data_IF_372717363258
#
_entry.id   IF_372717363258
#
_cell.length_a   1.000
_cell.length_b   1.000
_cell.length_c   1.000
_cell.angle_alpha   90.00
_cell.angle_beta   90.00
_cell.angle_gamma   90.00
#
_symmetry.space_group_name_H-M   'P 1'
#
loop_
_entity.id
_entity.type
_entity.pdbx_description
1 polymer ?
#
# COMPACT_ATOMS: atom_id res chain seq x y z
N UNK A 1 -2.10 -4.08 14.01
CA UNK A 1 -2.19 -3.03 14.95
C UNK A 1 -1.94 -3.37 16.22
N UNK A 2 -3.17 -3.79 17.00
CA UNK A 2 -3.39 -4.15 18.08
C UNK A 2 -2.11 -4.91 18.53
N UNK A 3 -1.81 -6.35 17.48
CA UNK A 3 -0.63 -6.97 18.33
C UNK A 3 0.52 -6.48 18.63
N UNK A 4 1.02 -5.25 17.55
CA UNK A 4 2.05 -4.35 17.56
C UNK A 4 2.20 -3.48 18.92
N UNK A 5 1.37 -2.99 19.16
CA UNK A 5 0.84 -2.28 20.40
C UNK A 5 0.62 -2.76 21.45
N UNK A 6 0.61 -4.01 21.75
CA UNK A 6 0.37 -4.34 23.13
C UNK A 6 1.52 -5.26 23.08
N UNK A 7 2.44 -5.78 22.40
CA UNK A 7 3.80 -6.35 22.56
C UNK A 7 4.97 -5.19 22.43
N UNK A 8 4.99 -4.44 21.57
CA UNK A 8 5.86 -3.30 21.60
C UNK A 8 5.46 -2.17 21.95
N UNK A 9 4.55 -1.33 20.45
CA UNK A 9 4.90 0.15 20.11
C UNK A 9 3.94 1.35 21.49
N UNK A 10 3.17 0.22 22.40
CA UNK A 10 2.78 1.25 23.57
C UNK A 10 3.77 1.60 24.54
N UNK A 11 5.12 1.12 24.31
CA UNK A 11 6.16 1.65 25.68
C UNK A 11 7.14 2.26 24.71
N UNK A 12 6.72 2.72 23.17
CA UNK A 12 7.60 3.02 22.65
C UNK A 12 7.54 3.92 21.73
N UNK A 13 6.46 4.26 21.48
CA UNK A 13 5.35 5.15 20.61
C UNK A 13 6.17 5.75 19.25
N UNK A 14 6.43 4.63 18.80
CA UNK A 14 7.01 5.13 17.16
C UNK A 14 5.58 5.46 16.27
N UNK A 15 5.82 6.44 15.22
CA UNK A 15 4.86 6.76 14.47
C UNK A 15 4.38 5.71 13.77
N UNK A 16 2.98 5.55 13.11
CA UNK A 16 3.10 4.94 12.16
C UNK A 16 2.69 5.64 10.80
N UNK A 17 3.19 5.51 9.63
CA UNK A 17 2.58 5.84 8.51
C UNK A 17 2.20 4.84 7.59
N UNK A 18 0.57 4.85 7.08
CA UNK A 18 0.20 3.53 6.42
C UNK A 18 -0.34 4.67 4.76
N UNK A 19 0.12 3.58 4.05
CA UNK A 19 -0.06 3.59 2.98
C UNK A 19 -1.06 3.68 2.11
N UNK A 20 -1.67 4.25 1.06
CA UNK A 20 -3.28 3.72 0.82
C UNK A 20 -3.00 4.45 -0.99
N UNK A 21 -3.85 3.81 -1.53
CA UNK A 21 -4.34 4.45 -2.95
C UNK A 21 -5.70 4.28 -2.74
N UNK A 22 -6.30 4.44 -1.82
CA UNK A 22 -7.33 4.74 -1.75
C UNK A 22 -7.88 6.29 -1.12
N UNK A 23 -8.92 6.61 -1.16
CA UNK A 23 -9.63 7.23 -0.41
C UNK A 23 -10.35 6.76 0.79
N UNK A 24 -9.82 7.08 1.94
CA UNK A 24 -9.69 6.17 3.57
C UNK A 24 -10.86 7.71 3.75
N UNK A 25 -11.94 7.02 4.73
CA UNK A 25 -12.89 7.71 5.25
C UNK A 25 -12.55 8.39 6.16
N UNK A 26 -12.98 9.07 7.32
CA UNK A 26 -12.52 9.88 8.38
C UNK A 26 -12.89 9.02 9.44
N UNK A 27 -14.26 8.40 9.49
CA UNK A 27 -14.23 7.47 10.41
C UNK A 27 -13.03 6.51 10.52
N UNK A 28 -12.70 5.55 9.23
CA UNK A 28 -11.53 4.75 9.63
C UNK A 28 -10.20 5.19 9.97
N UNK A 29 -10.06 6.41 9.63
CA UNK A 29 -8.54 7.09 10.17
C UNK A 29 -8.88 7.28 11.11
N UNK A 30 -9.62 7.23 11.95
CA UNK A 30 -10.02 7.90 13.22
C UNK A 30 -9.96 6.83 14.15
N UNK A 31 -10.58 5.38 13.41
CA UNK A 31 -10.53 4.41 14.07
C UNK A 31 -9.70 3.62 14.38
N UNK A 32 -8.95 3.98 13.31
CA UNK A 32 -7.22 2.99 13.20
C UNK A 32 -6.18 3.83 14.08
N UNK A 33 -6.43 5.10 14.40
CA UNK A 33 -5.81 6.16 14.96
C UNK A 33 -6.02 5.92 16.53
N UNK A 34 -6.93 5.54 17.12
CA UNK A 34 -7.30 5.23 18.65
C UNK A 34 -6.89 4.13 19.13
N UNK A 35 -6.26 3.08 18.01
CA UNK A 35 -5.70 1.93 18.40
C UNK A 35 -4.48 2.02 18.54
N UNK A 36 -3.72 2.99 18.90
CA UNK A 36 -2.33 3.58 19.74
C UNK A 36 -2.15 5.01 19.78
N UNK A 37 -1.83 5.30 21.09
CA UNK A 37 -1.17 6.16 21.76
C UNK A 37 0.16 7.24 20.61
N UNK A 38 0.58 6.36 19.31
CA UNK A 38 1.76 7.23 18.36
C UNK A 38 0.94 7.90 17.73
N UNK A 39 1.52 8.91 17.52
CA UNK A 39 0.94 9.42 15.70
C UNK A 39 1.00 8.39 14.53
N UNK A 40 -0.49 8.44 14.47
CA UNK A 40 -0.82 7.45 12.87
C UNK A 40 -0.97 8.69 11.62
N UNK A 41 -0.24 8.42 10.98
CA UNK A 41 -0.22 9.38 9.50
C UNK A 41 -0.95 8.12 8.38
N UNK A 42 -1.97 8.79 7.53
CA UNK A 42 -2.51 8.10 6.37
C UNK A 42 -2.02 8.94 4.95
N UNK A 43 -0.90 8.35 4.02
CA UNK A 43 -0.54 8.80 3.20
C UNK A 43 -1.05 8.34 1.72
N UNK A 44 -1.66 9.10 0.73
CA UNK A 44 -2.59 8.40 0.07
C UNK A 44 -1.00 8.42 -1.33
N UNK A 45 -1.09 7.36 -2.08
CA UNK A 45 -0.31 7.35 -2.98
C UNK A 45 -0.67 8.15 -4.33
N UNK A 46 -0.14 8.42 -4.85
CA UNK A 46 -0.37 9.12 -5.98
C UNK A 46 0.00 8.07 -7.30
N UNK A 47 -0.58 8.29 -8.28
CA UNK A 47 -0.78 7.06 -9.32
C UNK A 47 1.15 6.90 -10.05
N UNK A 48 1.59 8.24 -10.04
CA UNK A 48 3.27 8.02 -10.64
C UNK A 48 4.27 7.05 -9.84
N UNK A 49 3.50 6.68 -8.30
CA UNK A 49 3.98 5.71 -7.43
C UNK A 49 3.28 4.69 -7.27
N UNK A 50 2.08 4.57 -7.56
CA UNK A 50 1.17 3.10 -7.67
C UNK A 50 0.51 3.34 -9.06
N UNK A 51 1.01 2.96 -10.04
CA UNK A 51 0.75 2.55 -11.05
C UNK A 51 1.46 2.54 -12.71
N UNK A 52 0.80 3.01 -13.91
CA UNK A 52 1.84 2.42 -14.85
C UNK A 52 2.71 3.85 -14.69
N UNK A 53 3.72 3.12 -15.31
CA UNK A 53 4.75 4.11 -15.90
C UNK A 53 4.16 4.83 -17.29
N UNK A 54 4.83 6.46 -17.36
CA UNK A 54 4.06 6.71 -18.91
C UNK A 54 5.01 5.69 -19.90
N UNK A 55 6.05 5.19 -20.03
CA UNK A 55 6.91 4.49 -20.90
C UNK A 55 6.67 3.30 -20.87
N UNK A 56 5.09 2.84 -19.77
CA UNK A 56 4.82 1.29 -19.71
C UNK A 56 3.74 1.21 -21.42
N UNK A 57 4.42 -0.34 -21.84
CA UNK A 57 3.85 -1.01 -22.69
C UNK A 57 2.62 -1.00 -22.06
N UNK A 58 1.13 -0.60 -22.76
CA UNK A 58 -0.16 -1.14 -21.95
C UNK A 58 -0.78 -2.15 -22.65
N UNK A 59 -0.21 -2.57 -23.56
CA UNK A 59 -0.76 -3.35 -24.10
C UNK A 59 0.09 -4.96 -23.90
N UNK A 60 1.16 -5.01 -24.23
CA UNK A 60 1.98 -5.73 -23.72
C UNK A 60 2.08 -6.23 -21.97
N UNK A 61 1.60 -5.54 -21.30
CA UNK A 61 1.18 -5.38 -19.88
C UNK A 61 -0.14 -6.50 -19.54
N UNK A 62 -1.09 -5.77 -20.59
CA UNK A 62 -2.12 -6.42 -20.33
C UNK A 62 -2.51 -7.81 -20.86
N UNK A 63 -1.39 -8.58 -21.85
CA UNK A 63 -1.24 -9.80 -22.63
C UNK A 63 -0.18 -10.50 -21.70
N UNK A 64 0.64 -10.35 -20.97
CA UNK A 64 1.15 -10.31 -19.92
C UNK A 64 0.54 -11.25 -18.61
N UNK A 65 -0.18 -10.41 -18.05
CA UNK A 65 -1.29 -10.54 -17.20
C UNK A 65 -1.92 -12.08 -17.39
N UNK A 66 -2.81 -11.67 -18.78
CA UNK A 66 -3.16 -13.00 -18.98
C UNK A 66 -2.40 -14.50 -19.36
N UNK A 67 -1.16 -14.10 -19.82
CA UNK A 67 -0.41 -15.37 -19.77
C UNK A 67 0.08 -15.90 -18.67
N UNK A 68 0.05 -15.04 -17.77
CA UNK A 68 -0.16 -15.63 -16.22
C UNK A 68 -0.95 -15.33 -15.30
N UNK A 69 -2.14 -15.67 -16.04
CA UNK A 69 -4.02 -16.07 -15.17
C UNK A 69 -3.93 -17.26 -14.52
N UNK A 70 -2.50 -18.12 -14.49
CA UNK A 70 -2.98 -19.27 -13.79
C UNK A 70 -2.05 -19.39 -12.43
N UNK A 71 -1.51 -18.25 -12.32
CA UNK A 71 -0.26 -18.14 -11.18
C UNK A 71 -1.40 -17.15 -10.37
N UNK A 72 -1.23 -17.45 -8.91
CA UNK A 72 -1.53 -16.49 -7.74
C UNK A 72 -1.45 -14.76 -8.02
N UNK A 73 -2.47 -14.25 -8.20
CA UNK A 73 -2.49 -12.69 -8.76
C UNK A 73 -1.86 -12.41 -10.27
N UNK A 74 -1.18 -13.77 -11.08
CA UNK A 74 -1.02 -13.33 -11.91
C UNK A 74 -2.01 -12.11 -13.05
N UNK A 75 -3.07 -12.15 -12.83
CA UNK A 75 -3.48 -11.09 -13.56
C UNK A 75 -3.87 -9.65 -12.72
N UNK A 76 -3.52 -9.81 -11.73
CA UNK A 76 -3.61 -8.70 -10.88
C UNK A 76 -2.86 -7.09 -11.27
N UNK A 77 -3.44 -6.30 -11.66
CA UNK A 77 -2.41 -5.10 -11.61
C UNK A 77 -2.00 -4.42 -10.43
N UNK A 78 -3.19 -4.55 -9.47
CA UNK A 78 -3.03 -3.70 -7.90
C UNK A 78 -1.73 -4.69 -7.28
N UNK A 79 -1.69 -6.07 -7.85
CA UNK A 79 -0.43 -7.00 -6.94
C UNK A 79 0.74 -6.14 -7.67
N UNK A 80 1.01 -5.92 -9.15
CA UNK A 80 2.28 -5.31 -9.38
C UNK A 80 2.22 -4.15 -9.03
N UNK A 81 1.65 -3.08 -9.00
CA UNK A 81 2.09 -2.08 -8.26
C UNK A 81 2.52 -1.84 -6.99
N UNK A 82 1.61 -2.86 -6.16
CA UNK A 82 1.97 -2.70 -4.85
C UNK A 82 3.45 -3.48 -4.74
N UNK A 83 3.94 -4.44 -5.75
CA UNK A 83 5.26 -4.83 -5.45
C UNK A 83 5.97 -3.93 -6.04
N UNK A 84 5.73 -3.14 -7.16
CA UNK A 84 6.71 -2.24 -7.33
C UNK A 84 7.00 -0.82 -6.90
N UNK A 85 6.05 -0.43 -5.55
CA UNK A 85 6.02 0.64 -4.46
C UNK A 85 7.16 0.04 -3.48
N UNK A 86 6.75 -1.24 -3.06
CA UNK A 86 7.74 -1.84 -2.01
C UNK A 86 8.93 -2.14 -2.45
N UNK A 87 9.10 -2.39 -3.47
CA UNK A 87 10.38 -2.52 -4.22
C UNK A 87 11.24 -1.43 -4.30
N UNK A 88 11.06 -0.67 -4.68
CA UNK A 88 11.58 0.75 -5.40
C UNK A 88 10.92 2.42 -4.85
N UNK A 89 9.74 2.55 -4.07
CA UNK A 89 9.42 3.48 -4.41
C UNK A 89 9.28 3.60 -2.92
N UNK A 90 8.26 2.97 -1.67
CA UNK A 90 8.33 3.66 -0.29
C UNK A 90 9.26 4.29 0.20
N UNK A 91 10.72 4.39 -0.16
CA UNK A 91 11.98 5.16 0.54
C UNK A 91 11.63 6.21 -0.12
N UNK A 92 10.71 6.75 -1.22
CA UNK A 92 11.76 8.35 -1.72
C UNK A 92 10.43 9.32 -1.36
#
# INVERSE_FOLDING_TARGET
>A
MRNLEDQFNKNHNYPYLIFTDQDLSQEYMELVASLSKATVKFEKVGKDLYGYHPRTDLERAAQARIDMSQMVFGESEDYRFQSRFMAGMIYR
#
